data_IF_877158080073
#
_entry.id   IF_877158080073
#
_cell.length_a   1.000
_cell.length_b   1.000
_cell.length_c   1.000
_cell.angle_alpha   90.00
_cell.angle_beta   90.00
_cell.angle_gamma   90.00
#
_symmetry.space_group_name_H-M   'P 1'
#
loop_
_entity.id
_entity.type
_entity.pdbx_description
1 polymer ?
#
# COMPACT_ATOMS: atom_id res chain seq x y z
N UNK A 1 48.91 45.89 48.79
CA UNK A 1 49.93 45.17 47.30
C UNK A 1 48.67 43.82 47.45
N UNK A 2 48.93 43.52 45.98
CA UNK A 2 47.34 43.30 45.34
C UNK A 2 47.24 41.68 45.51
N UNK A 3 45.65 41.21 45.96
CA UNK A 3 45.67 40.04 45.74
C UNK A 3 45.14 39.75 44.07
N UNK A 4 45.72 38.52 43.57
CA UNK A 4 45.30 38.07 42.40
C UNK A 4 45.12 36.90 42.24
N UNK A 5 44.05 36.55 42.43
CA UNK A 5 43.16 35.05 41.98
C UNK A 5 43.42 35.30 39.82
N UNK A 6 43.96 34.37 39.15
CA UNK A 6 43.56 34.30 37.64
C UNK A 6 43.52 33.36 37.60
N UNK A 7 42.01 32.27 37.36
CA UNK A 7 41.20 32.64 35.99
C UNK A 7 41.31 31.40 35.51
N UNK A 8 40.58 30.79 35.61
CA UNK A 8 40.84 28.92 34.89
C UNK A 8 39.39 29.43 33.99
N UNK A 9 39.79 29.06 32.44
CA UNK A 9 38.50 29.80 31.73
C UNK A 9 37.72 28.19 31.10
N UNK A 10 37.07 28.16 31.84
CA UNK A 10 35.97 26.69 31.37
C UNK A 10 35.03 26.98 30.50
N UNK A 11 35.68 27.26 28.79
CA UNK A 11 34.42 26.95 27.91
C UNK A 11 33.34 25.84 28.43
N UNK A 12 32.44 26.14 29.01
CA UNK A 12 30.97 25.00 28.49
C UNK A 12 30.47 25.62 27.57
N UNK A 13 30.70 24.43 26.04
CA UNK A 13 29.79 24.87 25.50
C UNK A 13 28.16 24.08 25.22
N UNK A 14 27.36 24.81 26.12
CA UNK A 14 25.89 24.57 26.40
C UNK A 14 25.09 23.76 25.02
N UNK A 15 25.53 22.75 25.17
CA UNK A 15 24.78 22.10 24.28
C UNK A 15 23.30 21.84 24.28
N UNK A 16 22.09 22.95 24.02
CA UNK A 16 21.08 23.17 24.13
C UNK A 16 20.38 22.26 22.81
N UNK A 17 20.29 20.95 22.98
CA UNK A 17 19.87 20.42 21.98
C UNK A 17 18.21 20.31 22.59
N UNK A 18 17.61 21.66 22.02
CA UNK A 18 16.47 21.28 21.88
C UNK A 18 15.80 20.82 20.94
N UNK A 19 15.07 19.72 21.60
CA UNK A 19 14.20 19.09 20.88
C UNK A 19 13.47 20.11 19.76
N UNK A 20 13.62 19.85 18.47
CA UNK A 20 12.90 20.54 17.77
C UNK A 20 11.82 19.60 17.02
N UNK A 21 10.89 19.99 18.06
CA UNK A 21 9.76 19.14 18.05
C UNK A 21 9.19 19.78 16.26
N UNK A 22 9.42 18.73 15.18
CA UNK A 22 9.36 19.12 14.21
C UNK A 22 7.99 19.97 13.70
N UNK A 23 7.17 21.05 13.11
CA UNK A 23 6.03 21.66 13.18
C UNK A 23 5.17 20.62 12.19
N UNK A 24 4.08 20.21 12.84
CA UNK A 24 3.64 20.09 11.86
C UNK A 24 2.94 20.35 11.04
N UNK A 25 2.55 19.26 9.93
CA UNK A 25 2.29 19.56 7.96
C UNK A 25 0.98 20.95 8.07
N UNK A 26 1.24 21.60 7.69
CA UNK A 26 0.26 22.93 7.71
C UNK A 26 -0.47 22.19 6.12
N UNK A 27 -1.84 22.25 5.75
CA UNK A 27 -2.81 22.03 5.01
C UNK A 27 -1.95 22.53 3.87
N UNK A 28 -1.90 23.84 3.51
CA UNK A 28 -1.36 23.95 2.41
C UNK A 28 -0.05 23.44 1.37
N UNK A 29 0.75 22.85 2.78
CA UNK A 29 1.77 21.46 1.90
C UNK A 29 0.98 20.13 1.96
N UNK A 30 0.29 19.81 2.84
CA UNK A 30 -0.43 18.74 2.57
C UNK A 30 -1.46 18.48 1.39
N UNK A 31 -2.08 19.52 1.03
CA UNK A 31 -2.98 19.96 -0.92
C UNK A 31 -1.86 19.64 -1.72
N UNK A 32 -0.42 20.42 -1.71
CA UNK A 32 0.28 20.32 -2.78
C UNK A 32 0.73 19.31 -2.88
N UNK A 33 0.85 18.57 -1.99
CA UNK A 33 1.59 17.25 -1.78
C UNK A 33 0.53 16.22 -2.84
N UNK A 34 -0.37 16.19 -1.95
CA UNK A 34 -1.52 15.17 -2.64
C UNK A 34 -1.68 15.22 -4.19
N UNK A 35 -1.50 16.77 -4.70
CA UNK A 35 -1.80 17.14 -6.28
C UNK A 35 -0.49 16.84 -6.68
N UNK A 36 0.86 17.11 -6.37
CA UNK A 36 2.00 16.73 -6.56
C UNK A 36 2.46 14.88 -7.14
N UNK A 37 1.92 14.39 -5.70
CA UNK A 37 1.79 12.86 -5.87
C UNK A 37 0.91 11.98 -6.96
N UNK A 38 -0.14 13.36 -7.40
CA UNK A 38 -1.38 12.45 -8.38
C UNK A 38 -2.11 11.34 -7.49
N UNK A 39 -2.48 11.58 -6.30
CA UNK A 39 -3.25 10.45 -5.31
C UNK A 39 -4.69 10.50 -6.41
N UNK A 40 -5.34 11.44 -7.03
CA UNK A 40 -6.83 11.26 -7.56
C UNK A 40 -6.81 10.19 -8.76
N UNK A 41 -6.02 10.69 -9.36
CA UNK A 41 -5.52 9.65 -10.79
C UNK A 41 -5.09 8.72 -10.32
N UNK A 42 -4.70 8.21 -9.22
CA UNK A 42 -4.24 6.69 -8.54
C UNK A 42 -5.45 6.11 -8.22
N UNK A 43 -6.26 6.83 -7.66
CA UNK A 43 -7.37 6.70 -6.95
C UNK A 43 -8.32 5.91 -8.31
N UNK A 44 -8.48 6.83 -8.89
CA UNK A 44 -9.40 6.43 -10.66
C UNK A 44 -8.79 5.39 -11.41
N UNK A 45 -7.18 5.46 -11.55
CA UNK A 45 -6.58 4.07 -12.08
C UNK A 45 -6.90 3.01 -11.34
N UNK A 46 -6.60 3.00 -10.21
CA UNK A 46 -6.82 1.82 -9.61
C UNK A 46 -7.94 1.00 -9.58
N UNK A 47 -8.96 1.58 -9.50
CA UNK A 47 -10.28 0.99 -9.37
C UNK A 47 -10.43 0.26 -10.60
N UNK A 48 -9.91 0.71 -11.97
CA UNK A 48 -9.65 -0.03 -13.47
C UNK A 48 -8.85 -1.02 -13.40
N UNK A 49 -7.64 -0.83 -12.79
CA UNK A 49 -7.00 -1.72 -12.91
C UNK A 49 -7.40 -3.22 -12.06
N UNK A 50 -8.36 -2.97 -11.24
CA UNK A 50 -8.68 -3.95 -10.59
C UNK A 50 -9.73 -4.86 -11.23
N UNK A 51 -10.07 -4.31 -12.30
CA UNK A 51 -11.18 -5.17 -12.93
C UNK A 51 -11.18 -6.64 -13.29
N UNK A 52 -10.13 -6.62 -13.45
CA UNK A 52 -9.28 -8.57 -13.78
C UNK A 52 -9.44 -9.54 -12.63
N UNK A 53 -9.23 -8.93 -11.75
CA UNK A 53 -9.04 -9.63 -10.49
C UNK A 53 -10.64 -9.67 -9.72
N UNK A 54 -11.35 -8.88 -9.98
CA UNK A 54 -12.74 -8.90 -9.64
C UNK A 54 -13.84 -9.68 -10.27
N UNK A 55 -13.13 -9.96 -11.69
CA UNK A 55 -13.83 -11.01 -12.91
C UNK A 55 -12.83 -12.30 -12.26
N UNK A 56 -12.60 -11.94 -12.16
CA UNK A 56 -11.52 -13.56 -11.39
C UNK A 56 -12.21 -13.87 -9.98
N UNK A 57 -12.13 -13.26 -9.38
CA UNK A 57 -13.01 -13.40 -8.31
C UNK A 57 -14.77 -14.08 -7.94
N UNK A 58 -15.33 -13.35 -8.83
CA UNK A 58 -16.59 -13.48 -9.44
C UNK A 58 -16.59 -14.90 -9.74
N UNK A 59 -15.79 -15.19 -10.61
CA UNK A 59 -16.01 -16.57 -11.56
C UNK A 59 -15.73 -17.70 -10.76
N UNK A 60 -14.74 -17.40 -9.44
CA UNK A 60 -14.56 -18.39 -8.26
C UNK A 60 -14.96 -18.38 -7.60
N UNK A 61 -15.96 -17.08 -6.66
CA UNK A 61 -17.26 -17.36 -5.91
C UNK A 61 -18.85 -18.34 -6.58
N UNK A 62 -18.66 -18.25 -7.59
CA UNK A 62 -19.38 -18.76 -8.75
C UNK A 62 -19.59 -20.48 -8.35
N UNK A 63 -18.30 -20.66 -9.19
CA UNK A 63 -17.90 -22.50 -9.11
C UNK A 63 -18.05 -22.47 -7.51
N UNK A 64 -17.52 -21.86 -6.27
CA UNK A 64 -17.51 -22.43 -5.07
C UNK A 64 -19.10 -22.54 -4.48
N UNK A 65 -19.55 -21.45 -5.12
CA UNK A 65 -21.49 -21.57 -4.21
C UNK A 65 -22.14 -22.11 -4.87
N UNK A 66 -21.65 -22.97 -6.25
CA UNK A 66 -22.02 -23.86 -7.20
C UNK A 66 -21.66 -25.28 -7.16
N UNK A 67 -20.44 -25.35 -6.34
CA UNK A 67 -19.27 -26.79 -6.46
C UNK A 67 -19.04 -27.21 -7.70
N UNK A 68 -19.25 -26.66 -8.66
CA UNK A 68 -19.01 -26.52 -10.04
C UNK A 68 -17.40 -26.47 -9.85
N UNK A 69 -16.72 -27.24 -11.47
CA UNK A 69 -15.32 -27.05 -11.60
C UNK A 69 -15.44 -25.72 -12.79
N UNK A 70 -16.49 -26.06 -14.01
CA UNK A 70 -17.04 -24.88 -15.02
C UNK A 70 -18.48 -24.33 -14.78
N UNK A 71 -17.86 -22.92 -15.55
CA UNK A 71 -19.49 -22.43 -15.69
C UNK A 71 -19.88 -22.65 -16.84
N UNK A 72 -21.11 -23.00 -17.13
CA UNK A 72 -22.03 -22.77 -17.94
C UNK A 72 -22.41 -21.49 -18.15
N UNK A 73 -22.71 -21.16 -19.48
CA UNK A 73 -23.46 -19.77 -20.05
C UNK A 73 -23.95 -18.75 -19.17
N UNK A 74 -24.98 -19.27 -18.34
CA UNK A 74 -26.22 -18.70 -17.45
C UNK A 74 -25.10 -18.16 -16.42
N UNK A 75 -24.08 -19.20 -16.00
CA UNK A 75 -23.48 -19.25 -14.77
C UNK A 75 -22.06 -17.94 -14.92
N UNK A 76 -22.07 -18.34 -16.27
CA UNK A 76 -20.81 -17.26 -16.88
C UNK A 76 -21.42 -15.74 -16.62
N UNK A 77 -22.65 -15.93 -17.17
CA UNK A 77 -23.29 -14.17 -17.14
C UNK A 77 -23.60 -13.82 -15.46
N UNK A 78 -23.87 -14.64 -14.68
CA UNK A 78 -24.02 -14.41 -13.09
C UNK A 78 -22.96 -14.26 -12.77
N UNK A 79 -21.30 -14.73 -13.00
CA UNK A 79 -20.28 -14.28 -12.67
C UNK A 79 -19.92 -12.68 -13.22
N UNK A 80 -20.28 -12.58 -14.36
CA UNK A 80 -20.05 -11.34 -15.18
C UNK A 80 -21.01 -10.29 -14.32
N UNK A 81 -22.22 -10.72 -14.20
CA UNK A 81 -23.28 -9.75 -13.03
C UNK A 81 -22.48 -9.40 -11.56
N UNK A 82 -22.49 -10.54 -11.17
CA UNK A 82 -21.49 -10.27 -9.63
C UNK A 82 -20.21 -9.15 -9.70
N UNK A 83 -19.17 -9.66 -11.09
CA UNK A 83 -18.12 -8.80 -11.00
C UNK A 83 -18.43 -7.62 -11.17
N UNK A 84 -19.62 -7.09 -11.75
CA UNK A 84 -19.91 -5.83 -12.03
C UNK A 84 -20.43 -4.98 -11.20
N UNK A 85 -20.99 -5.57 -10.19
CA UNK A 85 -21.40 -5.18 -8.72
C UNK A 85 -20.79 -4.89 -7.75
N UNK A 86 -19.80 -5.96 -7.95
CA UNK A 86 -18.00 -6.05 -7.03
C UNK A 86 -17.60 -4.71 -7.35
N UNK A 87 -17.17 -4.39 -8.95
CA UNK A 87 -16.76 -2.75 -9.39
C UNK A 87 -17.24 -2.29 -8.95
N UNK A 88 -18.83 -1.96 -9.37
CA UNK A 88 -19.25 -0.47 -8.88
C UNK A 88 -19.66 -0.42 -6.94
N UNK A 89 -19.47 -1.27 -6.53
CA UNK A 89 -18.84 -1.08 -4.93
C UNK A 89 -17.78 -0.98 -4.53
N UNK A 90 -16.65 -1.49 -5.19
CA UNK A 90 -15.50 -0.64 -5.05
C UNK A 90 -14.78 0.43 -5.86
N UNK A 91 -15.58 1.30 -6.79
CA UNK A 91 -15.81 2.94 -7.37
C UNK A 91 -16.15 3.40 -6.10
N UNK A 92 -17.76 2.67 -5.22
CA UNK A 92 -17.75 3.72 -4.36
C UNK A 92 -17.53 4.10 -3.31
N UNK A 93 -16.65 2.52 -2.67
CA UNK A 93 -15.44 3.08 -1.91
C UNK A 93 -14.62 3.82 -1.65
N UNK A 94 -14.14 3.73 -3.04
CA UNK A 94 -13.09 4.97 -3.61
C UNK A 94 -13.26 6.18 -3.73
N UNK A 95 -14.86 6.66 -4.13
CA UNK A 95 -15.09 7.77 -4.48
C UNK A 95 -15.73 8.52 -3.33
N UNK A 96 -15.51 7.72 -1.97
CA UNK A 96 -16.04 7.77 -0.64
C UNK A 96 -15.22 9.27 -0.42
N UNK A 97 -15.38 10.10 0.26
CA UNK A 97 -14.77 11.18 0.56
C UNK A 97 -14.04 10.87 1.78
N UNK A 98 -14.17 10.31 2.97
CA UNK A 98 -13.70 9.37 3.62
C UNK A 98 -12.25 8.99 3.70
N UNK A 99 -12.09 8.18 2.34
CA UNK A 99 -11.14 7.64 1.97
C UNK A 99 -10.08 8.49 1.83
N UNK A 100 -10.40 9.80 0.97
CA UNK A 100 -9.53 10.98 0.34
C UNK A 100 -9.03 11.54 1.83
N UNK A 101 -10.08 11.32 2.69
CA UNK A 101 -9.65 12.19 4.10
C UNK A 101 -8.34 11.47 5.16
N UNK A 102 -8.64 10.03 4.88
CA UNK A 102 -8.00 9.27 5.57
C UNK A 102 -6.63 9.27 5.44
N UNK A 103 -6.27 9.00 3.42
CA UNK A 103 -4.79 9.48 2.67
C UNK A 103 -4.47 10.96 3.26
N UNK A 104 -4.98 12.00 3.64
CA UNK A 104 -4.79 13.10 3.72
C UNK A 104 -4.02 13.02 5.54
N UNK A 105 -5.29 12.51 6.13
CA UNK A 105 -4.84 11.70 7.90
C UNK A 105 -3.09 11.10 7.88
N UNK A 106 -2.88 10.26 6.52
CA UNK A 106 -1.78 9.61 6.29
C UNK A 106 -0.49 10.71 6.56
N UNK A 107 -0.71 11.51 5.59
CA UNK A 107 -0.19 12.30 5.19
C UNK A 107 0.33 12.74 6.50
N UNK A 108 -0.33 13.85 6.90
CA UNK A 108 -0.30 14.87 8.27
C UNK A 108 0.13 13.92 9.26
N UNK A 109 0.08 13.05 9.50
CA UNK A 109 0.61 12.34 10.46
C UNK A 109 1.81 11.31 9.92
N UNK A 110 2.68 10.80 9.08
CA UNK A 110 3.91 10.68 8.25
C UNK A 110 4.98 11.65 8.18
N UNK A 111 4.57 12.97 7.89
CA UNK A 111 5.18 14.33 7.54
C UNK A 111 5.62 15.23 8.60
N UNK A 112 6.52 15.68 8.94
CA UNK A 112 6.60 16.92 9.53
C UNK A 112 6.48 18.39 8.13
N UNK A 113 6.45 19.23 8.87
CA UNK A 113 6.07 20.57 7.82
C UNK A 113 7.16 20.62 6.92
N UNK A 114 8.51 20.80 7.63
CA UNK A 114 9.71 20.70 7.04
C UNK A 114 9.94 19.31 5.77
N UNK A 115 9.89 18.23 6.07
CA UNK A 115 9.69 16.98 5.77
C UNK A 115 8.81 17.16 3.98
N UNK A 116 7.35 18.15 4.48
CA UNK A 116 6.59 18.08 3.22
C UNK A 116 7.16 19.27 2.37
N UNK A 117 7.76 19.99 2.97
CA UNK A 117 8.24 21.23 1.96
C UNK A 117 9.59 20.55 0.85
N UNK A 118 10.32 19.81 1.56
CA UNK A 118 11.55 18.92 1.18
C UNK A 118 11.07 18.58 -0.07
N UNK A 119 9.82 17.39 0.51
CA UNK A 119 9.48 16.47 -0.81
C UNK A 119 8.52 17.53 -1.70
N UNK A 120 7.81 18.48 -1.80
CA UNK A 120 7.09 19.44 -2.25
C UNK A 120 8.57 20.08 -3.74
N UNK A 121 9.45 20.04 -3.17
CA UNK A 121 10.64 20.82 -3.70
C UNK A 121 11.47 19.96 -4.68
N UNK A 122 11.57 18.35 -4.37
CA UNK A 122 11.99 17.67 -4.62
C UNK A 122 10.98 17.28 -6.63
N UNK A 123 9.15 16.91 -5.44
CA UNK A 123 8.76 16.51 -6.83
C UNK A 123 7.79 17.83 -7.52
N UNK A 124 8.53 19.46 -7.22
CA UNK A 124 8.13 20.28 -8.07
C UNK A 124 8.85 20.30 -9.26
N UNK A 125 10.06 19.62 -9.03
CA UNK A 125 11.46 19.48 -10.07
C UNK A 125 10.78 18.57 -11.21
N UNK A 126 11.17 19.08 -12.60
CA UNK A 126 10.81 17.86 -13.59
C UNK A 126 11.62 16.39 -13.50
N UNK A 127 12.50 16.29 -12.56
CA UNK A 127 13.46 15.44 -12.48
C UNK A 127 12.82 14.74 -11.39
N UNK A 128 12.31 15.28 -10.49
CA UNK A 128 11.58 14.46 -9.02
C UNK A 128 10.06 14.20 -9.21
N UNK A 129 9.50 14.89 -10.19
CA UNK A 129 8.32 14.29 -11.15
C UNK A 129 8.62 12.92 -12.29
N UNK A 130 9.47 12.76 -12.97
CA UNK A 130 9.91 11.61 -13.88
C UNK A 130 10.27 10.38 -12.78
N UNK A 131 11.29 10.61 -11.74
CA UNK A 131 11.42 9.50 -10.72
C UNK A 131 10.25 8.78 -9.97
N UNK A 132 9.49 10.35 -9.41
CA UNK A 132 8.22 9.25 -8.58
C UNK A 132 7.67 8.66 -9.71
N UNK A 133 6.91 9.31 -11.01
CA UNK A 133 6.66 8.24 -11.91
C UNK A 133 6.89 6.49 -12.02
N UNK A 134 8.72 7.08 -12.80
CA UNK A 134 9.27 5.72 -12.86
C UNK A 134 9.07 4.99 -11.81
N UNK A 135 9.68 5.06 -10.25
CA UNK A 135 9.22 4.72 -9.17
C UNK A 135 8.32 3.96 -8.86
N UNK A 136 6.81 4.44 -9.06
CA UNK A 136 5.25 4.06 -8.78
C UNK A 136 5.28 2.75 -10.18
N UNK A 137 5.73 3.39 -11.21
CA UNK A 137 5.89 2.12 -12.57
C UNK A 137 6.79 0.69 -11.86
N UNK A 138 7.64 1.23 -11.36
CA UNK A 138 9.16 0.07 -10.82
C UNK A 138 8.20 -0.49 -9.90
N UNK A 139 8.06 -0.16 -8.87
CA UNK A 139 7.11 -0.77 -7.76
C UNK A 139 5.26 -2.00 -8.55
N UNK A 140 5.01 -1.41 -9.24
CA UNK A 140 3.66 -2.17 -10.03
C UNK A 140 4.35 -3.30 -10.88
N UNK A 141 5.82 -2.61 -11.86
CA UNK A 141 6.17 -3.82 -12.39
C UNK A 141 6.97 -4.84 -11.48
N UNK A 142 7.52 -4.68 -10.80
CA UNK A 142 7.98 -6.03 -9.30
C UNK A 142 6.61 -6.58 -9.00
N UNK A 143 5.81 -5.81 -8.40
CA UNK A 143 5.02 -6.60 -7.64
C UNK A 143 3.65 -7.56 -8.62
N UNK A 144 3.34 -7.37 -10.16
CA UNK A 144 3.57 -7.99 -10.99
C UNK A 144 4.27 -9.33 -11.14
N UNK A 145 5.10 -9.12 -11.53
CA UNK A 145 6.98 -10.11 -12.02
C UNK A 145 6.66 -11.15 -10.82
N UNK A 146 6.48 -10.55 -9.59
CA UNK A 146 6.40 -11.58 -7.96
C UNK A 146 5.43 -12.35 -8.26
N UNK A 147 4.30 -11.77 -8.62
CA UNK A 147 3.06 -12.48 -8.05
C UNK A 147 3.25 -13.72 -9.81
N UNK A 148 3.42 -13.43 -10.61
CA UNK A 148 3.59 -14.63 -11.68
C UNK A 148 4.91 -15.37 -11.11
N UNK A 149 5.21 -15.00 -10.56
CA UNK A 149 6.64 -15.80 -10.12
C UNK A 149 5.94 -17.30 -9.25
N UNK A 150 5.26 -16.24 -8.46
CA UNK A 150 4.76 -16.99 -6.97
C UNK A 150 3.67 -18.31 -7.70
N UNK A 151 2.82 -17.67 -8.92
CA UNK A 151 1.78 -18.65 -9.42
C UNK A 151 2.82 -19.41 -10.57
N UNK A 152 3.96 -19.37 -11.26
CA UNK A 152 4.59 -20.50 -11.38
C UNK A 152 5.22 -21.21 -10.45
N UNK A 153 5.48 -21.19 -9.62
CA UNK A 153 6.13 -22.30 -8.49
C UNK A 153 4.77 -22.84 -7.46
N UNK A 154 3.94 -21.94 -7.72
CA UNK A 154 2.87 -22.74 -6.98
C UNK A 154 2.15 -24.29 -7.93
N UNK A 155 2.68 -23.99 -9.12
CA UNK A 155 1.87 -24.99 -10.08
C UNK A 155 3.11 -25.63 -10.45
N UNK A 156 4.62 -25.76 -9.62
CA UNK A 156 5.81 -26.49 -9.83
C UNK A 156 5.11 -28.10 -9.18
N UNK A 157 5.09 -28.95 -9.60
CA UNK A 157 4.30 -30.46 -9.34
C UNK A 157 5.10 -30.68 -7.98
N UNK A 158 6.45 -30.76 -7.85
CA UNK A 158 7.10 -30.76 -6.75
C UNK A 158 6.88 -29.80 -5.52
N UNK A 159 6.92 -28.55 -5.89
CA UNK A 159 6.37 -27.88 -4.48
C UNK A 159 4.61 -28.20 -4.20
N UNK A 160 4.44 -28.41 -4.93
CA UNK A 160 2.91 -28.49 -4.78
C UNK A 160 2.52 -30.08 -4.14
N UNK A 161 3.59 -31.24 -4.16
CA UNK A 161 3.66 -32.36 -3.16
C UNK A 161 4.21 -31.70 -1.76
N UNK A 162 5.38 -30.97 -2.00
CA UNK A 162 5.37 -30.98 -0.93
C UNK A 162 4.76 -29.72 0.38
N UNK A 163 4.45 -28.67 -0.19
CA UNK A 163 2.90 -28.14 0.25
C UNK A 163 2.13 -28.80 0.88
N UNK A 164 1.56 -29.84 0.17
CA UNK A 164 0.47 -30.71 0.48
C UNK A 164 0.44 -31.92 1.63
N UNK A 165 2.35 -32.53 1.56
CA UNK A 165 2.85 -33.02 3.11
C UNK A 165 2.61 -32.27 4.00
N UNK A 166 3.03 -30.71 4.08
CA UNK A 166 3.18 -30.43 4.66
C UNK A 166 1.48 -29.77 5.40
N UNK A 167 0.72 -29.75 4.88
CA UNK A 167 -0.70 -29.24 5.29
C UNK A 167 -1.35 -30.62 5.38
N UNK A 168 -0.83 -31.46 5.13
CA UNK A 168 -1.81 -32.61 6.28
C UNK A 168 -1.45 -32.73 7.25
N UNK A 169 0.11 -32.25 7.52
CA UNK A 169 0.71 -31.98 8.66
C UNK A 169 0.03 -31.49 9.99
N UNK A 170 -0.51 -30.37 9.38
CA UNK A 170 -1.09 -29.40 10.23
C UNK A 170 -2.13 -29.76 10.13
N UNK A 171 -3.16 -30.60 9.27
CA UNK A 171 -4.44 -30.60 9.32
C UNK A 171 -4.91 -31.94 10.39
N UNK A 172 -4.33 -32.85 10.20
CA UNK A 172 -4.35 -34.46 10.77
C UNK A 172 -4.52 -34.18 12.14
N UNK A 173 -3.91 -33.13 13.08
CA UNK A 173 -4.49 -33.29 14.65
C UNK A 173 -5.50 -32.49 14.87
N UNK A 174 -6.27 -31.79 14.25
CA UNK A 174 -7.81 -30.61 14.20
C UNK A 174 -8.73 -32.17 13.59
N UNK A 175 -8.48 -32.95 13.24
CA UNK A 175 -9.42 -34.23 12.76
C UNK A 175 -9.49 -35.66 13.67
N UNK A 176 -8.81 -35.66 14.16
CA UNK A 176 -8.11 -36.30 15.53
C UNK A 176 -9.07 -36.21 16.61
N UNK A 177 -9.29 -34.77 17.15
CA UNK A 177 -9.46 -33.99 17.99
C UNK A 177 -11.47 -33.64 18.19
N UNK A 178 -12.03 -34.54 16.94
CA UNK A 178 -13.65 -34.81 16.35
C UNK A 178 -13.56 -35.59 17.26
N UNK A 179 -13.31 -37.12 17.82
CA UNK A 179 -13.77 -38.43 18.11
C UNK A 179 -13.90 -38.32 19.54
#
# INVERSE_FOLDING_TARGET
MYKRFASVLLISFLSSSSALYAAPMKNESLEKLIQLSNVENFIKNSATEMRPVLDQQAELIIKQSLAVEKLNAKQQQAAQQLSALMFAKNQEIMQNPRFMQMIKNIYQKTYTEEEAQAYITFLSSPLGQSISQKTSKLTTEMMQESTKIAYELFNDTAQQKEFMLQLSKIIAPLTEQKK
#
